data_IF_881643244742
#
_entry.id   IF_881643244742
#
_cell.length_a   1.000
_cell.length_b   1.000
_cell.length_c   1.000
_cell.angle_alpha   90.00
_cell.angle_beta   90.00
_cell.angle_gamma   90.00
#
_symmetry.space_group_name_H-M   'P 1'
#
loop_
_entity.id
_entity.type
_entity.pdbx_description
1 polymer ?
#
# COMPACT_ATOMS: atom_id res chain seq x y z
N UNK A 1 -23.70 25.70 -4.38
CA UNK A 1 -23.33 24.23 -4.55
C UNK A 1 -22.15 24.08 -3.83
N UNK A 2 -22.20 23.94 -2.53
CA UNK A 2 -21.33 23.80 -1.77
C UNK A 2 -19.94 22.86 -2.08
N UNK A 3 -18.81 23.18 -2.11
CA UNK A 3 -17.88 22.24 -2.68
C UNK A 3 -17.19 21.65 -1.59
N UNK A 4 -18.02 20.34 -1.28
CA UNK A 4 -17.50 19.72 -0.44
C UNK A 4 -15.96 19.51 -0.56
N UNK A 5 -15.14 19.95 0.45
CA UNK A 5 -13.49 19.33 0.15
C UNK A 5 -13.39 17.59 -0.02
N UNK A 6 -13.28 17.23 -0.72
CA UNK A 6 -12.92 15.55 -1.08
C UNK A 6 -11.99 15.18 -0.21
N UNK A 7 -11.54 14.34 0.79
CA UNK A 7 -10.61 13.82 1.14
C UNK A 7 -9.90 12.86 -0.49
N UNK A 8 -8.48 12.78 0.26
CA UNK A 8 -7.45 12.42 -1.10
C UNK A 8 -8.07 10.92 -1.16
N UNK A 9 -8.23 10.02 -0.71
CA UNK A 9 -9.13 8.81 -0.38
C UNK A 9 -10.40 8.55 -1.56
N UNK A 10 -11.06 9.99 -1.09
CA UNK A 10 -12.52 9.97 -1.56
C UNK A 10 -11.83 10.26 -3.28
N UNK A 11 -11.22 10.88 -3.49
CA UNK A 11 -10.60 10.73 -5.26
C UNK A 11 -9.99 10.00 -5.20
N UNK A 12 -9.40 9.25 -5.04
CA UNK A 12 -8.82 8.08 -5.84
C UNK A 12 -9.63 6.80 -5.49
N UNK A 13 -10.58 6.76 -4.36
CA UNK A 13 -11.55 5.39 -4.58
C UNK A 13 -12.61 6.17 -5.71
N UNK A 14 -12.84 7.61 -5.73
CA UNK A 14 -14.06 7.35 -7.28
C UNK A 14 -13.17 7.69 -8.69
N UNK A 15 -11.87 7.69 -8.85
CA UNK A 15 -10.65 7.89 -10.40
C UNK A 15 -11.42 6.19 -10.37
N UNK A 16 -11.30 5.51 -9.54
CA UNK A 16 -10.69 3.63 -9.52
C UNK A 16 -12.21 3.48 -10.12
N UNK A 17 -13.61 3.59 -9.68
CA UNK A 17 -14.86 3.49 -9.63
C UNK A 17 -15.16 3.73 -10.85
N UNK A 18 -14.81 5.45 -11.64
CA UNK A 18 -14.86 5.67 -13.01
C UNK A 18 -14.07 4.97 -14.02
N UNK A 19 -13.30 4.85 -13.71
CA UNK A 19 -12.23 4.10 -14.64
C UNK A 19 -13.22 2.45 -14.92
N UNK A 20 -13.10 1.98 -13.34
CA UNK A 20 -13.96 0.75 -14.01
C UNK A 20 -15.36 1.11 -14.73
N UNK A 21 -16.38 1.91 -14.59
CA UNK A 21 -16.91 2.17 -15.23
C UNK A 21 -16.52 2.57 -17.13
N UNK A 22 -15.93 2.91 -17.01
CA UNK A 22 -15.41 3.25 -18.15
C UNK A 22 -15.46 1.77 -18.85
N UNK A 23 -14.20 0.99 -18.38
CA UNK A 23 -14.08 -0.23 -19.13
C UNK A 23 -15.39 -1.15 -18.86
N UNK A 24 -16.28 -1.31 -18.38
CA UNK A 24 -17.54 -2.64 -18.03
C UNK A 24 -18.58 -1.51 -19.09
N UNK A 25 -18.71 -0.45 -19.03
CA UNK A 25 -20.37 0.35 -19.68
C UNK A 25 -19.68 0.86 -20.78
N UNK A 26 -18.44 1.27 -21.56
CA UNK A 26 -17.92 1.84 -22.85
C UNK A 26 -18.18 3.71 -22.79
N UNK A 27 -18.33 3.89 -21.44
CA UNK A 27 -18.46 5.36 -21.62
C UNK A 27 -17.35 6.17 -21.21
N UNK A 28 -17.11 7.21 -22.65
CA UNK A 28 -15.79 7.61 -22.23
C UNK A 28 -15.78 8.80 -21.59
N UNK A 29 -17.05 9.33 -21.33
CA UNK A 29 -17.32 10.47 -20.11
C UNK A 29 -16.59 10.43 -18.68
N UNK A 30 -16.93 8.68 -18.50
CA UNK A 30 -15.98 8.21 -17.33
C UNK A 30 -14.79 7.98 -17.25
N UNK A 31 -14.21 8.48 -18.25
CA UNK A 31 -12.68 7.81 -18.85
C UNK A 31 -12.45 9.47 -18.26
N UNK A 32 -12.57 10.48 -19.51
CA UNK A 32 -12.43 11.70 -18.73
C UNK A 32 -12.11 12.48 -17.35
N UNK A 33 -13.80 11.60 -16.60
CA UNK A 33 -13.81 12.63 -15.41
C UNK A 33 -12.79 11.20 -14.21
N UNK A 34 -12.33 10.35 -14.73
CA UNK A 34 -11.52 9.84 -13.75
C UNK A 34 -10.07 10.44 -13.82
N UNK A 35 -9.40 9.95 -15.15
CA UNK A 35 -8.46 11.33 -15.02
C UNK A 35 -8.38 12.62 -14.66
N UNK A 36 -9.14 13.25 -14.63
CA UNK A 36 -9.20 14.44 -14.16
C UNK A 36 -9.13 14.72 -12.37
N UNK A 37 -9.78 13.43 -11.94
CA UNK A 37 -10.13 13.32 -10.44
C UNK A 37 -8.22 12.55 -9.96
N UNK A 38 -8.00 11.76 -10.58
CA UNK A 38 -6.94 11.58 -10.35
C UNK A 38 -5.42 12.56 -10.47
N UNK A 39 -5.56 13.17 -11.31
CA UNK A 39 -4.97 14.75 -11.51
C UNK A 39 -5.06 15.78 -10.08
N UNK A 40 -6.41 15.72 -9.85
CA UNK A 40 -6.71 16.44 -8.61
C UNK A 40 -5.82 15.80 -7.41
N UNK A 41 -6.06 14.65 -7.30
CA UNK A 41 -5.03 13.77 -6.50
C UNK A 41 -4.39 13.93 -6.85
N UNK A 42 -3.45 13.69 -7.70
CA UNK A 42 -1.68 14.41 -7.41
C UNK A 42 -1.19 15.23 -7.26
N UNK A 43 -1.76 16.65 -7.78
CA UNK A 43 -2.07 18.01 -6.96
C UNK A 43 -2.55 18.01 -5.72
N UNK A 44 -2.76 17.38 -5.21
CA UNK A 44 -3.49 17.28 -3.62
C UNK A 44 -2.40 16.92 -2.75
N UNK A 45 -1.76 15.91 -3.38
CA UNK A 45 -0.22 14.72 -2.88
C UNK A 45 0.77 15.90 -3.37
N UNK A 46 1.25 16.71 -4.20
CA UNK A 46 2.01 17.57 -4.23
C UNK A 46 2.38 19.04 -3.21
N UNK A 47 0.92 18.81 -2.75
CA UNK A 47 0.32 20.19 -1.44
C UNK A 47 1.06 19.63 -0.21
N UNK A 48 0.73 18.29 0.09
CA UNK A 48 0.82 17.93 1.56
C UNK A 48 1.82 17.07 1.42
N UNK A 49 2.71 16.89 0.75
CA UNK A 49 4.11 15.98 0.26
C UNK A 49 3.92 14.71 1.44
N UNK A 50 2.87 14.41 2.16
CA UNK A 50 2.87 13.31 2.92
C UNK A 50 3.52 11.75 2.52
N UNK A 51 4.14 10.97 3.20
CA UNK A 51 4.94 10.31 2.63
C UNK A 51 3.40 9.00 2.15
N UNK A 52 2.16 8.70 2.76
CA UNK A 52 1.26 7.93 2.63
C UNK A 52 0.71 8.23 1.63
N UNK A 53 0.52 9.72 1.78
CA UNK A 53 -0.62 10.45 0.39
C UNK A 53 0.04 9.93 -0.77
N UNK A 54 1.83 9.89 -1.13
CA UNK A 54 2.57 9.76 -2.09
C UNK A 54 2.36 7.98 -2.70
N UNK A 55 2.34 6.93 -1.71
CA UNK A 55 2.27 5.92 -1.97
C UNK A 55 0.91 5.70 -1.93
N UNK A 56 -0.20 5.84 -1.84
CA UNK A 56 -1.87 5.52 -1.99
C UNK A 56 -2.07 6.19 -3.58
N UNK A 57 -1.54 7.48 -3.68
CA UNK A 57 -1.68 7.97 -5.05
C UNK A 57 -0.82 6.88 -6.24
N UNK A 58 0.23 6.57 -5.94
CA UNK A 58 1.74 5.54 -6.06
C UNK A 58 0.80 4.33 -6.93
N UNK A 59 0.07 3.84 -5.64
CA UNK A 59 -0.93 2.44 -5.50
C UNK A 59 -1.69 2.31 -6.88
N UNK A 60 -2.68 3.54 -6.78
CA UNK A 60 -3.58 3.56 -7.75
C UNK A 60 -2.88 3.69 -9.05
N UNK A 61 -2.11 4.50 -9.84
CA UNK A 61 -1.23 4.56 -10.78
C UNK A 61 -1.04 2.80 -11.39
N UNK A 62 -0.51 2.10 -10.43
CA UNK A 62 0.25 1.05 -10.78
C UNK A 62 -0.38 0.30 -11.03
N UNK A 63 -2.12 0.23 -10.09
CA UNK A 63 -2.89 -0.68 -10.62
C UNK A 63 -3.85 -0.05 -12.17
N UNK A 64 -3.51 1.36 -12.01
CA UNK A 64 -4.39 1.45 -13.42
C UNK A 64 -3.48 0.70 -14.83
N UNK A 65 -2.29 0.85 -14.70
CA UNK A 65 -0.76 0.68 -15.62
C UNK A 65 -1.11 -1.03 -15.86
N UNK A 66 -0.94 -1.58 -14.60
CA UNK A 66 -1.13 -3.14 -14.90
C UNK A 66 -2.42 -3.40 -15.49
N UNK A 67 -3.78 -2.88 -15.41
CA UNK A 67 -4.85 -3.14 -15.73
C UNK A 67 -5.03 -2.66 -17.36
N UNK A 68 -4.26 -1.92 -17.21
CA UNK A 68 -3.67 -1.32 -18.82
C UNK A 68 -5.17 -0.25 -19.31
N UNK A 69 -5.43 0.60 -18.00
CA UNK A 69 -6.84 1.58 -18.24
C UNK A 69 -6.07 2.71 -18.43
N UNK A 70 -3.87 3.15 -18.06
CA UNK A 70 -3.28 3.92 -18.41
C UNK A 70 -2.21 3.67 -19.23
N UNK A 71 -1.73 4.24 -20.69
CA UNK A 71 -0.94 3.43 -21.10
C UNK A 71 0.37 4.32 -21.09
N UNK A 72 0.76 5.30 -20.34
CA UNK A 72 2.03 5.69 -20.19
C UNK A 72 3.32 5.20 -19.35
N UNK A 73 4.39 5.88 -19.65
CA UNK A 73 5.73 5.01 -18.79
C UNK A 73 5.40 5.16 -17.08
N UNK A 74 4.87 4.15 -16.65
CA UNK A 74 4.85 4.04 -15.53
C UNK A 74 5.51 4.48 -14.69
N UNK A 75 7.19 4.05 -15.56
CA UNK A 75 8.12 4.36 -14.47
C UNK A 75 8.59 5.61 -14.27
N UNK A 76 8.19 6.69 -15.35
CA UNK A 76 8.70 7.86 -15.57
C UNK A 76 7.70 8.60 -14.64
N UNK A 77 6.35 8.35 -14.76
CA UNK A 77 5.11 8.87 -13.63
C UNK A 77 5.56 8.84 -12.26
N UNK A 78 6.14 7.89 -11.97
CA UNK A 78 6.52 7.13 -10.36
C UNK A 78 7.87 7.93 -10.23
N UNK A 79 8.99 8.07 -10.63
CA UNK A 79 10.15 8.48 -10.51
C UNK A 79 10.00 9.46 -9.35
N UNK A 80 9.80 10.23 -8.93
CA UNK A 80 10.13 11.47 -8.19
C UNK A 80 9.44 10.73 -6.79
N UNK A 81 7.80 10.00 -7.15
CA UNK A 81 7.13 8.96 -5.91
C UNK A 81 8.27 8.50 -5.13
N UNK A 82 9.03 7.55 -6.46
CA UNK A 82 10.09 6.13 -6.03
C UNK A 82 10.88 6.91 -5.23
N UNK A 83 11.49 8.15 -5.49
CA UNK A 83 13.45 8.72 -4.86
C UNK A 83 12.55 9.33 -3.44
N UNK A 84 11.30 10.00 -3.55
CA UNK A 84 10.85 10.47 -2.09
C UNK A 84 10.41 9.49 -0.99
N UNK A 85 9.55 8.36 -1.71
CA UNK A 85 9.68 6.73 -0.75
C UNK A 85 10.57 6.31 -0.44
N UNK A 86 11.84 6.04 -1.15
CA UNK A 86 12.92 5.33 -0.54
C UNK A 86 13.92 6.22 -0.14
N UNK A 87 13.90 7.62 -0.07
CA UNK A 87 14.64 8.96 0.99
C UNK A 87 13.76 8.50 2.22
N UNK A 88 12.43 8.55 2.51
CA UNK A 88 11.68 8.56 3.99
C UNK A 88 12.20 7.21 4.57
N UNK A 89 12.13 5.65 4.25
CA UNK A 89 12.15 4.95 4.08
C UNK A 89 13.73 4.65 5.40
N UNK A 90 14.39 5.26 4.27
CA UNK A 90 15.75 5.39 4.84
C UNK A 90 15.86 5.99 6.24
N UNK A 91 15.18 7.18 6.31
CA UNK A 91 15.11 8.04 7.45
C UNK A 91 14.44 7.60 8.55
N UNK A 92 13.75 6.41 8.53
CA UNK A 92 12.82 6.03 9.62
C UNK A 92 13.63 5.26 10.45
N UNK A 93 14.01 5.73 11.64
CA UNK A 93 15.15 5.32 12.51
C UNK A 93 14.14 4.26 13.28
N UNK A 94 13.03 4.47 13.84
CA UNK A 94 11.98 3.84 14.93
C UNK A 94 10.62 3.69 14.26
N UNK A 95 10.54 2.07 14.14
CA UNK A 95 8.97 1.81 13.74
C UNK A 95 8.43 1.77 15.36
N UNK A 96 7.28 2.49 15.37
CA UNK A 96 6.17 2.96 16.34
C UNK A 96 4.95 3.04 15.71
N UNK A 97 3.89 2.81 16.71
CA UNK A 97 2.58 2.56 15.71
C UNK A 97 2.31 3.54 15.11
N UNK A 98 2.23 4.97 15.23
CA UNK A 98 1.70 5.93 13.90
C UNK A 98 2.50 5.27 12.68
N UNK A 99 4.17 4.78 12.62
CA UNK A 99 4.52 4.14 11.13
C UNK A 99 4.24 3.16 10.72
N UNK A 100 3.64 2.43 11.12
CA UNK A 100 2.30 0.71 10.87
C UNK A 100 1.58 1.26 9.57
N UNK A 101 1.03 2.37 9.53
CA UNK A 101 0.11 2.80 8.65
C UNK A 101 1.27 3.36 7.50
N UNK A 102 2.31 3.88 7.54
CA UNK A 102 3.00 4.34 6.51
C UNK A 102 3.73 2.94 5.90
N UNK A 103 4.11 1.83 6.56
CA UNK A 103 4.99 0.67 6.01
C UNK A 103 3.63 0.10 5.25
N UNK A 104 2.35 -0.21 5.99
CA UNK A 104 1.87 -0.67 4.94
C UNK A 104 1.20 -0.37 3.60
N UNK A 105 1.18 1.29 3.49
CA UNK A 105 1.48 1.58 2.36
C UNK A 105 2.65 1.47 1.62
N UNK A 106 3.79 1.41 1.90
CA UNK A 106 4.61 1.64 1.15
C UNK A 106 5.28 0.43 0.97
N UNK A 107 4.56 -0.28 1.55
CA UNK A 107 4.62 -1.87 1.31
C UNK A 107 3.89 -2.68 0.24
N UNK A 108 2.69 -2.25 0.15
CA UNK A 108 2.08 -2.19 -0.84
C UNK A 108 2.05 -1.51 -2.43
N UNK A 109 2.78 0.01 -2.23
CA UNK A 109 3.16 0.27 -3.28
C UNK A 109 4.64 -0.48 -4.45
N UNK A 110 5.34 -0.49 -3.06
CA UNK A 110 6.57 -1.19 -3.55
C UNK A 110 6.74 -3.02 -4.09
N UNK A 111 5.77 -3.32 -3.47
CA UNK A 111 4.83 -4.76 -3.95
C UNK A 111 3.81 -4.52 -5.30
N UNK A 112 3.36 -3.61 -5.69
CA UNK A 112 2.57 -3.61 -6.95
C UNK A 112 3.64 -2.81 -7.93
N UNK A 113 4.66 -1.76 -7.57
CA UNK A 113 6.04 -1.54 -8.63
C UNK A 113 6.55 -2.94 -8.87
N UNK A 114 6.84 -4.04 -7.83
CA UNK A 114 7.49 -5.21 -7.92
C UNK A 114 6.69 -6.29 -8.88
N UNK A 115 5.76 -6.18 -8.82
CA UNK A 115 4.77 -7.01 -9.68
C UNK A 115 4.47 -6.60 -11.02
N UNK A 116 4.91 -5.26 -11.33
CA UNK A 116 4.84 -4.62 -12.44
C UNK A 116 5.72 -5.08 -13.71
N UNK A 117 5.50 -6.34 -14.50
CA UNK A 117 6.13 -6.80 -15.42
C UNK A 117 7.21 -5.92 -16.17
N UNK A 118 6.49 -4.81 -16.22
CA UNK A 118 6.87 -3.86 -17.59
C UNK A 118 7.73 -3.05 -17.11
N UNK A 119 7.80 -2.82 -15.50
CA UNK A 119 8.64 -2.06 -14.36
C UNK A 119 10.02 -2.33 -14.78
N UNK A 120 11.06 -1.50 -14.84
CA UNK A 120 12.58 -1.26 -14.53
C UNK A 120 12.98 -1.32 -13.13
N UNK A 121 11.81 -1.10 -12.28
CA UNK A 121 12.10 -0.68 -10.84
C UNK A 121 12.37 -1.80 -10.09
N UNK A 122 12.06 -3.17 -10.78
CA UNK A 122 12.59 -4.49 -9.63
C UNK A 122 13.60 -4.56 -8.83
N UNK A 123 14.75 -4.24 -9.31
CA UNK A 123 15.88 -4.63 -8.35
C UNK A 123 15.70 -3.59 -6.97
N UNK A 124 15.22 -2.42 -7.11
CA UNK A 124 15.35 -1.39 -6.26
C UNK A 124 14.18 -1.62 -5.87
N UNK A 125 12.92 -2.03 -6.17
CA UNK A 125 11.83 -2.64 -4.84
C UNK A 125 11.88 -3.99 -3.84
N UNK A 126 12.52 -4.54 -5.00
CA UNK A 126 13.00 -5.74 -3.76
C UNK A 126 14.21 -5.63 -3.15
N UNK A 127 15.26 -4.87 -3.16
CA UNK A 127 15.82 -4.20 -2.06
C UNK A 127 14.96 -3.72 -1.14
N UNK A 128 14.19 -2.32 -1.57
CA UNK A 128 13.44 -1.59 -0.51
C UNK A 128 12.35 -2.55 0.51
N UNK A 129 11.79 -3.54 -0.25
CA UNK A 129 10.80 -5.08 0.53
C UNK A 129 11.85 -5.37 1.42
N UNK A 130 13.18 -6.57 0.76
CA UNK A 130 13.91 -7.21 1.47
C UNK A 130 14.04 -6.04 2.92
N UNK A 131 14.55 -5.11 2.58
CA UNK A 131 14.55 -4.33 4.10
C UNK A 131 13.20 -3.81 4.71
N UNK A 132 12.59 -3.90 4.41
CA UNK A 132 10.76 -3.77 5.28
C UNK A 132 10.95 -4.97 6.00
N UNK A 133 10.79 -6.02 5.18
CA UNK A 133 10.62 -7.47 5.60
C UNK A 133 11.88 -7.85 6.95
N UNK A 134 13.10 -7.33 6.74
CA UNK A 134 13.90 -7.41 8.03
C UNK A 134 13.68 -6.87 8.76
N UNK A 135 12.91 -5.49 8.53
CA UNK A 135 12.95 -4.55 10.15
C UNK A 135 11.51 -5.59 11.02
N UNK A 136 10.23 -5.54 10.34
CA UNK A 136 9.49 -6.40 10.36
C UNK A 136 9.59 -7.77 11.06
N UNK A 137 10.16 -8.37 10.68
CA UNK A 137 10.64 -9.89 10.79
C UNK A 137 11.35 -9.41 13.15
N UNK A 138 12.22 -8.55 12.64
CA UNK A 138 12.79 -8.30 13.94
C UNK A 138 12.04 -7.15 14.94
N UNK A 139 11.23 -6.78 14.71
CA UNK A 139 10.04 -6.31 15.30
C UNK A 139 8.51 -7.67 16.03
N UNK A 140 8.83 -8.33 15.21
CA UNK A 140 8.02 -9.57 15.64
C UNK A 140 8.63 -10.37 16.67
N UNK A 141 9.92 -10.75 16.27
CA UNK A 141 10.95 -11.39 17.00
C UNK A 141 11.20 -10.84 18.40
N UNK A 142 11.17 -9.58 18.46
CA UNK A 142 11.34 -9.34 19.98
C UNK A 142 9.60 -8.72 20.70
N UNK A 143 8.70 -8.90 19.86
CA UNK A 143 7.64 -9.67 20.54
C UNK A 143 7.46 -10.78 20.56
N UNK A 144 7.89 -11.45 20.02
CA UNK A 144 7.32 -12.96 20.39
C UNK A 144 8.27 -13.58 21.87
N UNK A 145 9.93 -12.82 22.06
CA UNK A 145 10.36 -13.06 23.04
C UNK A 145 10.24 -12.11 24.64
N UNK A 146 9.01 -11.31 24.42
CA UNK A 146 8.62 -10.09 25.20
C UNK A 146 9.43 -9.11 26.20
N UNK A 147 10.65 -8.84 25.02
CA UNK A 147 11.51 -7.69 25.01
C UNK A 147 10.99 -6.61 23.92
N UNK A 148 9.85 -6.55 23.21
CA UNK A 148 9.58 -5.43 22.78
C UNK A 148 8.37 -4.81 23.57
N UNK A 149 8.29 -3.89 23.91
CA UNK A 149 6.83 -3.04 24.89
C UNK A 149 5.47 -3.81 24.24
N UNK A 150 4.83 -4.99 25.00
CA UNK A 150 3.54 -5.05 24.19
C UNK A 150 2.52 -4.22 23.96
N UNK A 151 2.65 -2.64 24.35
CA UNK A 151 2.53 -1.67 23.58
C UNK A 151 2.76 -1.39 22.00
N UNK A 152 3.63 -1.90 21.37
CA UNK A 152 3.59 -2.32 19.75
C UNK A 152 2.25 -3.09 19.57
N UNK A 153 2.20 -3.90 19.82
CA UNK A 153 1.01 -4.82 19.79
C UNK A 153 0.06 -4.15 20.16
N UNK A 154 -0.50 -3.81 21.05
CA UNK A 154 -1.54 -2.69 21.42
C UNK A 154 -1.96 -1.34 20.84
N UNK A 155 -0.67 -1.05 20.24
CA UNK A 155 -1.07 0.41 19.24
C UNK A 155 -1.26 -0.31 17.73
N UNK A 156 -1.57 -1.70 17.72
CA UNK A 156 -2.27 -2.07 16.05
C UNK A 156 -3.56 -2.43 16.29
N UNK A 157 -3.89 -1.33 15.59
CA UNK A 157 -5.51 -1.97 15.50
C UNK A 157 -5.71 -2.82 14.58
N UNK A 158 -6.93 -3.48 15.30
CA UNK A 158 -7.54 -4.78 14.37
C UNK A 158 -7.39 -4.73 13.21
N UNK A 159 -7.56 -3.76 12.46
CA UNK A 159 -7.61 -3.53 11.13
C UNK A 159 -6.40 -3.52 10.49
N UNK A 160 -5.24 -2.99 11.11
CA UNK A 160 -4.33 -2.66 10.61
C UNK A 160 -4.02 -4.20 10.76
N UNK A 161 -3.68 -4.91 11.98
CA UNK A 161 -3.46 -6.18 11.79
C UNK A 161 -4.07 -7.15 10.92
N UNK A 162 -4.95 -7.10 10.19
CA UNK A 162 -5.87 -8.15 9.43
C UNK A 162 -5.04 -7.53 7.86
N UNK A 163 -5.22 -6.28 8.14
CA UNK A 163 -4.33 -5.67 6.96
C UNK A 163 -3.15 -5.95 6.70
N UNK A 164 -2.10 -5.81 7.84
CA UNK A 164 -0.69 -6.67 7.22
C UNK A 164 -0.34 -8.29 7.18
N UNK A 165 -1.91 -8.45 7.63
CA UNK A 165 -1.38 -10.15 7.12
C UNK A 165 -2.13 -10.54 5.92
N UNK A 166 -2.65 -9.70 5.32
CA UNK A 166 -3.14 -9.71 4.09
C UNK A 166 -2.11 -9.50 3.19
N UNK A 167 -1.53 -8.21 3.56
CA UNK A 167 -0.48 -8.04 2.48
C UNK A 167 1.03 -8.89 2.61
N UNK A 168 0.89 -9.50 4.03
CA UNK A 168 1.94 -10.35 4.03
C UNK A 168 1.73 -11.58 3.03
N UNK A 169 0.33 -12.01 2.81
CA UNK A 169 -0.07 -13.32 2.07
C UNK A 169 0.04 -13.05 0.76
N UNK A 170 0.11 -11.99 0.23
CA UNK A 170 0.31 -11.14 -1.16
C UNK A 170 1.83 -11.11 -1.22
N UNK A 171 2.62 -10.38 -0.38
CA UNK A 171 3.98 -10.61 -0.44
C UNK A 171 4.66 -12.12 -0.99
N UNK A 172 4.02 -13.03 0.18
CA UNK A 172 4.58 -14.74 -0.24
C UNK A 172 4.38 -15.13 -1.13
N UNK A 173 3.06 -15.09 -1.73
CA UNK A 173 2.62 -15.20 -2.95
C UNK A 173 3.71 -14.74 -4.56
N UNK A 174 3.74 -13.67 -3.99
CA UNK A 174 5.01 -13.12 -5.37
C UNK A 174 6.13 -13.84 -5.37
N UNK A 175 6.63 -14.61 -4.43
CA UNK A 175 7.56 -15.47 -3.77
C UNK A 175 9.27 -14.25 -3.67
N UNK A 176 8.78 -12.93 -3.58
CA UNK A 176 9.63 -11.79 -3.38
C UNK A 176 9.94 -11.95 -1.21
N UNK A 177 11.50 -12.46 -1.34
CA UNK A 177 11.90 -12.46 -0.14
C UNK A 177 11.59 -13.50 0.37
N UNK A 178 11.11 -14.97 -0.41
CA UNK A 178 10.80 -16.42 0.42
C UNK A 178 10.80 -16.45 1.89
N UNK A 179 12.40 -16.63 2.50
CA UNK A 179 12.60 -16.89 3.93
C UNK A 179 12.02 -15.38 4.57
N UNK A 180 12.31 -14.21 4.62
CA UNK A 180 11.81 -13.44 5.11
C UNK A 180 10.20 -13.36 5.04
N UNK A 181 9.81 -13.78 4.00
CA UNK A 181 8.34 -13.50 4.08
C UNK A 181 7.61 -14.94 4.76
N UNK A 182 8.26 -15.65 4.20
CA UNK A 182 7.74 -17.14 5.05
C UNK A 182 7.86 -17.14 6.79
N UNK A 183 8.76 -16.62 6.75
CA UNK A 183 9.23 -16.91 8.49
C UNK A 183 8.34 -15.44 9.31
N UNK A 184 8.31 -14.03 8.87
CA UNK A 184 7.34 -13.17 9.15
C UNK A 184 5.75 -13.54 9.02
N UNK A 185 5.18 -14.09 7.92
CA UNK A 185 4.11 -14.70 7.81
C UNK A 185 3.81 -15.82 8.72
N UNK A 186 4.68 -16.80 9.36
CA UNK A 186 4.42 -18.19 10.42
C UNK A 186 4.43 -17.14 11.26
N UNK A 187 5.02 -16.02 11.79
CA UNK A 187 5.22 -15.22 13.12
C UNK A 187 3.33 -14.55 13.41
N UNK A 188 3.58 -13.72 12.20
CA UNK A 188 1.99 -13.04 12.50
C UNK A 188 0.55 -14.22 12.51
N UNK A 189 0.62 -15.53 12.25
CA UNK A 189 -0.09 -16.49 12.33
C UNK A 189 0.11 -17.00 13.90
N UNK A 190 1.05 -17.24 14.18
CA UNK A 190 1.46 -17.26 15.67
C UNK A 190 0.75 -16.20 16.57
N UNK A 191 1.05 -15.31 16.42
CA UNK A 191 0.33 -13.90 17.15
C UNK A 191 -1.43 -13.97 16.72
N UNK A 192 -1.38 -14.03 15.81
CA UNK A 192 -3.22 -13.92 15.66
C UNK A 192 -3.59 -14.73 16.69
N UNK A 193 -2.99 -16.46 16.84
CA UNK A 193 -3.44 -17.00 17.86
C UNK A 193 -3.82 -16.17 19.07
N UNK A 194 -3.04 -15.03 19.43
CA UNK A 194 -3.02 -14.62 21.16
C UNK A 194 -3.86 -13.47 20.56
N UNK A 195 -4.58 -12.87 19.28
CA UNK A 195 -5.24 -11.39 19.18
C UNK A 195 -6.60 -11.58 19.09
N UNK A 196 -7.15 -12.89 18.33
CA UNK A 196 -8.70 -13.44 18.32
C UNK A 196 -9.70 -12.91 19.31
N UNK A 197 -9.38 -12.28 19.92
CA UNK A 197 -10.16 -12.01 21.48
C UNK A 197 -10.63 -10.42 20.52
N UNK A 198 -9.93 -9.66 20.13
CA UNK A 198 -10.33 -8.40 19.30
C UNK A 198 -11.43 -8.15 18.34
N UNK A 199 -11.94 -8.86 17.89
CA UNK A 199 -13.39 -8.74 16.86
C UNK A 199 -12.48 -8.21 15.16
N UNK A 200 -13.73 -8.14 14.61
CA UNK A 200 -13.20 -7.80 13.14
C UNK A 200 -12.87 -6.22 12.97
N UNK A 201 -11.73 -6.15 12.61
CA UNK A 201 -11.48 -5.07 12.00
C UNK A 201 -12.81 -4.19 10.95
N UNK A 202 -12.80 -2.81 10.67
CA UNK A 202 -13.18 -1.93 9.28
C UNK A 202 -11.79 -1.85 8.55
N UNK A 203 -11.85 -2.54 7.19
CA UNK A 203 -10.77 -2.61 6.49
C UNK A 203 -11.01 -0.95 5.99
N UNK A 204 -9.46 -0.47 5.42
CA UNK A 204 -9.41 0.62 4.70
C UNK A 204 -10.30 0.41 3.27
N UNK A 205 -11.06 1.82 2.81
CA UNK A 205 -11.70 1.88 1.81
C UNK A 205 -11.16 1.49 0.23
N UNK A 206 -10.13 2.62 0.57
CA UNK A 206 -9.35 2.67 -0.29
C UNK A 206 -8.39 1.37 -0.86
N UNK A 207 -7.59 0.62 0.09
CA UNK A 207 -6.79 -0.75 0.15
C UNK A 207 -7.84 -1.42 -0.76
N UNK A 208 -9.12 -1.57 0.34
CA UNK A 208 -10.16 -2.76 -0.44
C UNK A 208 -10.30 -2.46 -2.16
N UNK A 209 -10.74 -1.45 -2.75
CA UNK A 209 -11.04 -1.04 -3.74
C UNK A 209 -9.76 -0.75 -4.48
N UNK A 210 -7.99 -0.99 -4.17
CA UNK A 210 -6.97 -0.92 -4.77
C UNK A 210 -6.90 -2.60 -5.00
N UNK A 211 -7.30 -3.58 -4.16
CA UNK A 211 -6.87 -4.87 -3.91
C UNK A 211 -8.21 -5.37 -4.70
N UNK A 212 -9.38 -5.19 -4.70
CA UNK A 212 -10.56 -5.56 -5.35
C UNK A 212 -10.40 -5.34 -7.12
N UNK A 213 -9.70 -4.14 -7.09
CA UNK A 213 -9.18 -3.75 -8.89
C UNK A 213 -7.93 -4.41 -9.64
N UNK A 214 -7.81 -4.87 -8.54
CA UNK A 214 -5.96 -5.58 -8.80
C UNK A 214 -5.99 -6.95 -8.78
N UNK A 215 -6.72 -7.87 -7.78
CA UNK A 215 -6.88 -8.97 -8.00
C UNK A 215 -7.83 -9.62 -8.59
N UNK A 216 -9.17 -8.72 -9.41
CA UNK A 216 -10.13 -9.06 -10.19
C UNK A 216 -9.73 -8.51 -11.50
#
# INVERSE_FOLDING_TARGET
MESAEYSLDELLCQSLLLFRQYRFYDAPECGEKAFRILEEAHVWMGRTQECVDMAKWGCVIECLAQKYYIEDDTDAILEEIDAALVAHWKRIEKIHAEVTTVYLWLGYYFLLRFRNRESRSHSRCKQIMSSLLCALVEIFRKVEKGGAPTEVLSHLSVDVWGETVCWMEQVHDSRLCEKQSSALLAQLYNLKSVELEKGLGKQDALLQQILEFYCF
#
